data_IF_582634272678
#
_entry.id   IF_582634272678
#
_cell.length_a   1.000
_cell.length_b   1.000
_cell.length_c   1.000
_cell.angle_alpha   90.00
_cell.angle_beta   90.00
_cell.angle_gamma   90.00
#
_symmetry.space_group_name_H-M   'P 1'
#
loop_
_entity.id
_entity.type
_entity.pdbx_description
1 polymer ?
#
# COMPACT_ATOMS: atom_id res chain seq x y z
N UNK A 1 -35.19 10.45 1.06
CA UNK A 1 -33.66 10.13 0.12
C UNK A 1 -32.82 9.21 0.34
N UNK A 2 -33.37 7.81 -0.33
CA UNK A 2 -32.72 6.88 -0.59
C UNK A 2 -31.11 6.44 -0.64
N UNK A 3 -30.78 6.74 0.58
CA UNK A 3 -29.07 6.76 0.59
C UNK A 3 -28.73 5.16 -0.31
N UNK A 4 -27.79 5.16 -1.60
CA UNK A 4 -27.78 4.49 -2.17
C UNK A 4 -26.38 4.07 -1.01
N UNK A 5 -26.31 2.78 -0.47
CA UNK A 5 -25.45 2.29 -0.15
C UNK A 5 -24.45 1.58 -1.01
N UNK A 6 -23.53 2.08 -1.67
CA UNK A 6 -22.89 1.67 -2.84
C UNK A 6 -22.45 0.10 -2.47
N UNK A 7 -22.54 -0.97 -2.47
CA UNK A 7 -22.39 -2.03 -2.71
C UNK A 7 -20.83 -2.21 -3.23
N UNK A 8 -20.09 -1.60 -2.47
CA UNK A 8 -18.80 -1.87 -2.93
C UNK A 8 -17.87 -3.30 -3.17
N UNK A 9 -18.72 -3.98 -2.83
CA UNK A 9 -18.47 -5.18 -3.04
C UNK A 9 -18.69 -6.04 -4.30
N UNK A 10 -18.98 -5.06 -5.60
CA UNK A 10 -19.20 -5.38 -6.90
C UNK A 10 -18.17 -3.94 -7.37
N UNK A 11 -17.02 -3.53 -6.52
CA UNK A 11 -15.88 -2.68 -7.41
C UNK A 11 -15.23 -3.37 -8.43
N UNK A 12 -14.73 -3.98 -9.39
CA UNK A 12 -14.09 -4.71 -10.26
C UNK A 12 -12.82 -3.88 -11.10
N UNK A 13 -13.27 -2.25 -11.28
CA UNK A 13 -12.53 -1.78 -12.13
C UNK A 13 -11.85 -0.32 -11.48
N UNK A 14 -10.23 -0.41 -12.04
CA UNK A 14 -9.77 0.94 -11.31
C UNK A 14 -9.42 1.92 -12.42
N UNK A 15 -9.81 3.03 -12.28
CA UNK A 15 -9.56 3.91 -13.70
C UNK A 15 -8.88 4.87 -13.30
N UNK A 16 -7.16 5.41 -13.81
CA UNK A 16 -6.62 6.59 -13.31
C UNK A 16 -5.53 6.94 -14.63
N UNK A 17 -5.98 8.16 -15.27
CA UNK A 17 -4.88 8.87 -15.82
C UNK A 17 -3.69 7.81 -15.90
N UNK A 18 -2.62 8.30 -16.98
CA UNK A 18 -1.78 7.34 -17.53
C UNK A 18 -0.52 7.65 -16.61
N UNK A 19 -0.58 9.00 -16.46
CA UNK A 19 0.22 10.29 -15.44
C UNK A 19 0.34 9.93 -13.91
N UNK A 20 -0.73 9.17 -13.21
CA UNK A 20 -1.55 9.61 -11.92
C UNK A 20 -0.05 9.23 -10.82
N UNK A 21 0.64 7.66 -11.48
CA UNK A 21 1.35 7.50 -10.10
C UNK A 21 2.27 7.98 -10.39
N UNK A 22 2.84 8.84 -11.20
CA UNK A 22 4.56 9.29 -11.83
C UNK A 22 4.95 10.03 -10.39
N UNK A 23 4.23 10.70 -9.27
CA UNK A 23 4.97 11.57 -8.68
C UNK A 23 5.11 10.54 -7.66
N UNK A 24 4.43 9.34 -7.33
CA UNK A 24 4.38 7.88 -6.18
C UNK A 24 5.40 7.22 -6.62
N UNK A 25 5.94 7.34 -8.16
CA UNK A 25 6.77 6.19 -8.70
C UNK A 25 8.14 7.05 -8.23
N UNK A 26 8.63 7.99 -8.61
CA UNK A 26 10.32 8.90 -8.56
C UNK A 26 9.95 8.50 -7.07
N UNK A 27 9.06 9.09 -6.31
CA UNK A 27 9.33 8.54 -4.52
C UNK A 27 9.16 7.34 -4.19
N UNK A 28 9.13 6.38 -4.21
CA UNK A 28 9.08 4.91 -4.56
C UNK A 28 10.89 4.04 -4.67
N UNK A 29 10.84 5.31 -6.11
CA UNK A 29 12.56 4.55 -6.89
C UNK A 29 13.11 5.21 -5.70
N UNK A 30 13.21 6.13 -4.94
CA UNK A 30 14.46 7.41 -4.00
C UNK A 30 14.30 6.30 -3.19
N UNK A 31 12.84 5.95 -2.39
CA UNK A 31 13.22 5.17 -1.12
C UNK A 31 13.77 3.92 -1.61
N UNK A 32 13.53 2.93 -2.60
CA UNK A 32 14.20 1.82 -2.67
C UNK A 32 15.99 1.86 -2.93
N UNK A 33 16.21 3.37 -3.73
CA UNK A 33 17.65 3.26 -4.09
C UNK A 33 18.50 3.44 -2.41
N UNK A 34 17.36 4.01 -1.34
CA UNK A 34 18.27 4.52 -0.29
C UNK A 34 17.74 3.27 1.13
N UNK A 35 17.05 2.11 0.62
CA UNK A 35 16.65 0.67 1.14
C UNK A 35 18.01 0.33 0.66
N UNK A 36 18.43 0.20 -0.31
CA UNK A 36 19.29 -1.11 -1.24
C UNK A 36 20.40 -0.33 -0.68
N UNK A 37 21.14 1.03 -1.18
CA UNK A 37 22.33 1.48 -0.72
C UNK A 37 22.26 1.44 1.04
N UNK A 38 21.86 1.25 1.55
CA UNK A 38 21.82 1.41 3.25
C UNK A 38 22.26 -0.06 3.61
N UNK A 39 22.00 -1.23 2.77
CA UNK A 39 22.45 -2.46 2.97
C UNK A 39 23.62 -2.44 3.55
N UNK A 40 24.30 -2.78 5.21
CA UNK A 40 25.29 -3.46 5.35
C UNK A 40 26.31 -1.84 6.08
N UNK A 41 25.40 -1.11 6.20
CA UNK A 41 26.31 0.13 6.50
C UNK A 41 25.56 0.63 7.89
N UNK A 42 24.88 0.09 8.69
CA UNK A 42 24.39 -0.31 10.11
C UNK A 42 23.20 0.48 10.36
N UNK A 43 23.48 1.75 9.35
CA UNK A 43 21.73 2.60 9.56
C UNK A 43 21.31 2.30 8.74
N UNK A 44 19.74 1.16 8.70
CA UNK A 44 19.25 1.13 7.60
C UNK A 44 18.33 1.89 7.43
N UNK A 45 17.75 2.53 6.13
CA UNK A 45 17.15 3.06 5.35
C UNK A 45 15.59 2.54 5.37
N UNK A 46 14.76 2.97 6.09
CA UNK A 46 13.31 2.66 6.31
C UNK A 46 12.36 3.30 5.34
N UNK A 47 12.30 2.38 3.93
CA UNK A 47 11.46 2.68 2.32
C UNK A 47 10.10 3.40 3.30
N UNK A 48 9.22 4.33 2.71
CA UNK A 48 8.28 5.19 3.73
C UNK A 48 7.41 5.67 2.67
N UNK A 49 7.85 5.20 1.41
CA UNK A 49 6.59 5.71 0.04
C UNK A 49 5.18 5.14 0.42
N UNK A 50 4.10 5.79 0.75
CA UNK A 50 2.69 5.54 1.58
C UNK A 50 2.06 6.77 0.86
N UNK A 51 0.78 6.51 0.27
CA UNK A 51 0.03 7.54 -0.25
C UNK A 51 -1.38 6.89 0.07
N UNK A 52 -2.49 8.15 0.06
CA UNK A 52 -3.52 7.81 0.18
C UNK A 52 -4.45 8.38 -1.53
N UNK A 53 -5.40 7.36 -1.35
CA UNK A 53 -5.50 7.46 -2.96
C UNK A 53 -7.45 8.24 -2.85
N UNK A 54 -7.42 9.68 -3.61
CA UNK A 54 -8.90 10.35 -3.41
C UNK A 54 -9.55 9.98 -4.81
N UNK A 55 -10.44 9.74 -5.07
CA UNK A 55 -11.11 9.70 -6.13
C UNK A 55 -13.17 9.74 -6.14
N UNK A 56 -13.46 9.06 -7.49
CA UNK A 56 -15.42 9.04 -7.06
C UNK A 56 -15.51 7.13 -8.26
N UNK A 57 -16.45 6.82 -7.17
CA UNK A 57 -16.97 5.83 -7.59
C UNK A 57 -18.33 5.94 -9.09
N UNK A 58 -18.10 5.36 -9.83
CA UNK A 58 -18.72 5.17 -11.29
C UNK A 58 -19.19 4.10 -10.88
N UNK A 59 -20.51 4.37 -11.90
CA UNK A 59 -21.34 2.95 -12.15
C UNK A 59 -21.37 1.67 -11.15
N UNK A 60 -21.10 1.67 -10.24
CA UNK A 60 -21.30 0.87 -8.94
C UNK A 60 -20.26 -0.21 -9.15
N UNK A 61 -19.43 -0.67 -9.98
CA UNK A 61 -18.59 -1.82 -10.35
C UNK A 61 -16.73 -1.22 -10.53
N UNK A 62 -16.85 0.44 -11.13
CA UNK A 62 -15.83 1.28 -11.36
C UNK A 62 -15.25 1.68 -10.37
N UNK A 63 -14.38 2.29 -9.83
CA UNK A 63 -13.84 3.74 -9.44
C UNK A 63 -12.78 4.47 -10.02
N UNK A 64 -12.36 5.68 -10.30
CA UNK A 64 -11.74 6.52 -10.91
C UNK A 64 -10.89 7.58 -9.38
N UNK A 65 -9.54 6.91 -9.77
CA UNK A 65 -8.98 7.73 -9.50
C UNK A 65 -8.46 9.29 -9.66
N UNK A 66 -8.59 10.21 -8.68
CA UNK A 66 -8.44 11.60 -9.18
C UNK A 66 -7.43 12.53 -8.24
N UNK A 67 -7.02 11.70 -7.14
CA UNK A 67 -5.85 12.21 -6.20
C UNK A 67 -5.04 11.71 -5.53
N UNK A 68 -3.59 11.85 -5.68
CA UNK A 68 -2.52 11.40 -4.29
C UNK A 68 -2.43 12.10 -3.72
N UNK A 69 -2.39 11.76 -2.41
CA UNK A 69 -1.84 12.74 -1.41
C UNK A 69 -0.82 11.77 -0.35
N UNK A 70 0.78 12.53 -0.32
CA UNK A 70 1.43 11.40 0.55
C UNK A 70 1.05 11.56 1.78
N UNK A 71 0.96 10.50 2.87
CA UNK A 71 1.26 10.43 4.04
C UNK A 71 2.05 9.93 4.68
N UNK A 72 2.08 10.28 6.02
CA UNK A 72 3.41 9.60 6.75
C UNK A 72 3.27 8.24 6.85
N UNK A 73 4.14 7.05 6.88
CA UNK A 73 4.04 5.96 7.32
C UNK A 73 5.12 6.14 8.62
N UNK A 74 4.14 5.94 9.87
CA UNK A 74 4.66 5.84 10.98
C UNK A 74 4.25 4.54 12.05
N UNK A 75 4.52 3.21 10.98
CA UNK A 75 5.29 1.55 11.44
C UNK A 75 6.01 1.90 12.44
N UNK A 76 7.01 2.22 12.22
CA UNK A 76 8.30 2.16 13.10
C UNK A 76 8.14 2.88 14.07
N UNK A 77 8.02 4.15 14.21
CA UNK A 77 7.54 5.55 14.92
C UNK A 77 6.64 5.73 16.26
N UNK A 78 5.48 5.19 15.79
CA UNK A 78 4.60 5.54 16.63
C UNK A 78 3.97 4.80 17.83
N UNK A 79 3.86 4.61 18.77
CA UNK A 79 3.59 3.34 20.10
C UNK A 79 2.90 2.48 19.41
N UNK A 80 1.05 3.50 19.04
CA UNK A 80 0.43 2.37 18.76
C UNK A 80 0.76 1.44 17.78
N UNK A 81 0.99 1.76 16.12
CA UNK A 81 1.82 0.80 15.32
C UNK A 81 2.71 -0.57 16.25
N UNK A 82 3.91 -0.01 16.55
CA UNK A 82 4.48 -0.36 17.39
C UNK A 82 4.42 -1.61 18.49
N UNK A 83 3.39 -1.24 18.58
CA UNK A 83 2.47 -2.42 20.18
C UNK A 83 2.01 -3.43 19.37
N UNK A 84 1.08 -2.98 18.44
CA UNK A 84 -0.06 -3.97 17.37
C UNK A 84 1.42 -4.92 16.71
N UNK A 85 2.08 -4.37 16.18
CA UNK A 85 3.48 -5.05 15.34
C UNK A 85 3.69 -6.09 16.45
N UNK A 86 4.25 -5.88 17.39
CA UNK A 86 4.66 -6.65 19.01
C UNK A 86 3.72 -7.69 19.14
N UNK A 87 2.61 -7.86 19.32
CA UNK A 87 1.29 -7.98 20.30
C UNK A 87 0.53 -9.08 19.49
N UNK A 88 0.63 -8.75 17.95
CA UNK A 88 -0.85 -8.84 17.08
C UNK A 88 0.29 -9.64 15.95
N UNK A 89 0.97 -8.58 14.90
CA UNK A 89 1.64 -9.21 13.93
C UNK A 89 2.29 -9.85 13.44
N UNK A 90 3.71 -9.85 14.48
CA UNK A 90 4.85 -10.67 14.72
C UNK A 90 4.24 -12.00 15.11
N UNK A 91 3.54 -12.15 16.26
CA UNK A 91 3.16 -13.70 16.77
C UNK A 91 2.46 -14.56 15.38
N UNK A 92 1.73 -13.66 15.13
CA UNK A 92 0.55 -13.93 14.00
C UNK A 92 1.40 -14.65 12.31
N UNK A 93 1.81 -13.84 11.81
CA UNK A 93 2.74 -13.55 10.38
C UNK A 93 4.02 -13.67 10.17
N UNK A 94 4.74 -13.86 11.48
CA UNK A 94 6.27 -14.20 11.95
C UNK A 94 7.26 -13.38 11.81
N UNK A 95 8.54 -13.65 12.39
CA UNK A 95 9.56 -12.63 12.81
C UNK A 95 9.90 -12.08 11.96
N UNK A 96 10.08 -11.96 10.82
CA UNK A 96 10.41 -10.66 9.77
C UNK A 96 9.60 -9.61 9.87
N UNK A 97 8.24 -9.69 10.71
CA UNK A 97 7.78 -8.30 10.61
C UNK A 97 8.46 -7.87 11.81
N UNK A 98 9.02 -8.16 12.72
CA UNK A 98 9.93 -7.52 13.72
C UNK A 98 10.70 -6.35 13.53
N UNK A 99 11.50 -6.21 11.85
CA UNK A 99 12.31 -5.38 11.45
C UNK A 99 10.98 -4.00 10.57
N UNK A 100 11.52 -3.11 11.37
CA UNK A 100 10.81 -2.03 11.01
C UNK A 100 10.39 -0.91 9.69
N UNK A 101 11.11 -1.95 8.90
CA UNK A 101 11.14 -1.36 7.56
C UNK A 101 10.01 -2.53 6.29
N UNK A 102 9.29 -3.72 7.56
CA UNK A 102 7.78 -3.73 6.61
C UNK A 102 6.96 -3.22 7.38
N UNK A 103 5.84 -3.59 6.75
CA UNK A 103 4.80 -2.84 6.76
C UNK A 103 4.53 -1.28 6.75
N UNK A 104 3.05 -1.10 7.08
CA UNK A 104 2.90 -0.03 6.81
C UNK A 104 2.01 0.67 8.07
N UNK A 105 1.62 1.71 8.27
CA UNK A 105 0.85 2.13 9.53
C UNK A 105 0.56 3.97 9.41
N UNK A 106 -0.62 4.10 8.32
CA UNK A 106 -0.64 5.67 8.34
C UNK A 106 -0.72 6.41 9.29
N UNK A 107 -0.09 7.56 9.46
CA UNK A 107 -0.19 8.55 10.42
C UNK A 107 -2.04 9.54 10.90
N UNK A 108 -2.00 9.07 11.69
CA UNK A 108 -4.08 9.52 11.70
C UNK A 108 -4.30 11.07 11.84
N UNK A 109 -2.93 11.56 12.00
CA UNK A 109 -3.56 13.13 11.70
C UNK A 109 -3.35 13.76 10.06
N UNK A 110 -2.26 12.69 9.57
CA UNK A 110 -1.97 12.76 7.46
C UNK A 110 -3.61 12.33 7.10
N UNK A 111 -4.19 11.54 7.81
CA UNK A 111 -5.27 10.59 7.32
C UNK A 111 -6.55 11.34 7.60
N UNK A 112 -6.68 12.50 8.62
CA UNK A 112 -7.98 13.77 8.76
C UNK A 112 -7.54 14.25 7.80
N UNK A 113 -6.22 14.99 7.94
CA UNK A 113 -5.61 16.05 6.94
C UNK A 113 -6.26 15.98 5.68
N UNK A 114 -5.82 14.54 5.13
CA UNK A 114 -6.03 14.42 3.43
C UNK A 114 -7.52 13.75 3.48
N UNK A 115 -8.18 13.10 4.42
CA UNK A 115 -9.68 12.87 4.25
C UNK A 115 -10.60 14.32 4.12
N UNK A 116 -10.34 15.31 4.46
CA UNK A 116 -10.50 16.56 5.04
C UNK A 116 -10.32 17.81 3.38
N UNK A 117 -9.28 17.24 2.60
CA UNK A 117 -8.78 18.01 1.42
C UNK A 117 -9.52 17.26 0.46
N UNK A 118 -9.61 15.76 0.42
CA UNK A 118 -10.23 15.22 -0.45
C UNK A 118 -12.05 15.81 0.21
N UNK A 119 -12.71 15.65 0.68
CA UNK A 119 -14.31 15.88 0.70
C UNK A 119 -13.89 17.44 0.13
N UNK A 120 -13.23 18.19 0.68
CA UNK A 120 -13.89 19.75 -0.39
C UNK A 120 -13.37 20.11 -1.45
N UNK A 121 -13.14 18.24 -2.03
CA UNK A 121 -12.60 18.59 -3.64
C UNK A 121 -13.52 17.77 -4.23
N UNK A 122 -14.58 17.50 -2.95
CA UNK A 122 -15.82 16.16 -3.63
C UNK A 122 -14.89 15.07 -4.18
N UNK A 123 -14.42 14.43 -3.59
CA UNK A 123 -13.54 13.58 -3.71
C UNK A 123 -13.71 12.55 -2.31
N UNK A 124 -13.95 11.17 -3.01
CA UNK A 124 -13.84 10.21 -1.84
C UNK A 124 -12.33 9.75 -1.02
N UNK A 125 -12.56 9.49 0.25
CA UNK A 125 -11.12 8.76 0.23
C UNK A 125 -11.59 6.97 -0.09
N UNK A 126 -10.65 6.72 -1.33
CA UNK A 126 -11.23 5.30 -1.35
C UNK A 126 -9.78 4.43 -1.31
N UNK A 127 -8.66 4.69 -0.84
CA UNK A 127 -7.40 3.85 -0.17
C UNK A 127 -6.31 4.42 -0.09
N UNK A 128 -5.47 3.35 0.09
CA UNK A 128 -3.81 3.68 0.05
C UNK A 128 -3.34 3.10 -0.95
N UNK A 129 -1.95 3.17 -1.26
CA UNK A 129 -0.90 2.61 -2.05
C UNK A 129 0.08 2.63 -0.82
N UNK A 130 1.04 1.51 -1.21
CA UNK A 130 2.42 1.52 -0.34
C UNK A 130 3.33 0.38 -1.77
N UNK A 131 4.76 1.05 -1.23
CA UNK A 131 5.47 0.19 -2.11
C UNK A 131 6.19 -1.06 -1.55
N UNK A 132 6.16 -2.42 -2.35
CA UNK A 132 6.76 -3.43 -1.85
C UNK A 132 8.46 -3.63 -2.94
N UNK A 133 9.35 -3.45 -2.35
CA UNK A 133 10.47 -3.61 -2.76
C UNK A 133 10.80 -5.38 -2.84
N UNK A 134 11.69 -5.84 -3.45
CA UNK A 134 11.73 -7.43 -4.06
C UNK A 134 13.30 -7.41 -2.75
N UNK A 135 12.79 -7.60 -1.77
CA UNK A 135 13.11 -7.98 -0.28
C UNK A 135 13.81 -9.56 -0.24
N UNK A 136 13.88 -10.19 -1.69
CA UNK A 136 14.95 -11.15 -1.66
C UNK A 136 16.19 -10.60 -2.29
N UNK A 137 15.89 -9.86 -2.60
CA UNK A 137 17.72 -8.90 -3.53
C UNK A 137 18.07 -8.07 -2.19
N UNK A 138 17.21 -7.43 -1.33
CA UNK A 138 17.74 -5.98 -0.94
C UNK A 138 17.41 -5.96 0.26
N UNK A 139 16.88 -7.34 0.93
CA UNK A 139 16.84 -7.56 2.24
C UNK A 139 17.78 -8.03 3.21
N UNK A 140 17.11 -8.83 4.64
CA UNK A 140 18.61 -9.17 4.95
C UNK A 140 19.34 -10.52 4.56
N UNK A 141 20.46 -10.62 4.68
CA UNK A 141 21.31 -11.99 4.36
C UNK A 141 21.10 -13.02 4.13
N UNK A 142 19.68 -13.09 5.46
CA UNK A 142 19.14 -14.76 5.25
C UNK A 142 17.52 -15.06 5.01
N UNK A 143 17.54 -13.38 3.89
CA UNK A 143 16.39 -13.84 3.01
C UNK A 143 16.73 -13.72 1.74
N UNK A 144 17.80 -13.31 1.59
CA UNK A 144 18.60 -13.08 0.00
C UNK A 144 18.57 -15.14 -0.48
N UNK A 145 17.62 -14.47 -1.68
CA UNK A 145 17.49 -15.73 -2.53
C UNK A 145 16.76 -16.81 -2.22
N UNK A 146 15.47 -16.40 -1.46
CA UNK A 146 14.40 -16.73 -1.42
C UNK A 146 13.03 -16.47 -2.27
N UNK A 147 12.53 -17.47 -2.50
CA UNK A 147 11.00 -17.20 -3.37
C UNK A 147 10.79 -15.61 -3.89
N UNK A 148 10.84 -15.33 -4.39
CA UNK A 148 9.76 -14.13 -4.92
C UNK A 148 8.06 -13.90 -4.25
N UNK A 149 8.64 -13.09 -3.11
CA UNK A 149 7.21 -13.36 -2.91
C UNK A 149 6.71 -11.58 -3.17
N UNK A 150 6.91 -10.93 -3.57
CA UNK A 150 6.44 -9.34 -4.17
C UNK A 150 5.45 -9.11 -4.93
N UNK A 151 5.35 -10.35 -6.01
CA UNK A 151 4.18 -10.12 -6.62
C UNK A 151 2.67 -10.42 -6.33
N UNK A 152 2.50 -10.73 -5.15
CA UNK A 152 1.06 -10.78 -4.25
C UNK A 152 1.50 -10.36 -3.00
N UNK A 153 -0.28 -9.96 -2.58
CA UNK A 153 -0.33 -9.07 -0.85
C UNK A 153 0.61 -10.47 -0.09
N UNK A 154 1.14 -10.18 1.02
CA UNK A 154 1.28 -11.06 2.15
C UNK A 154 -0.02 -11.17 2.58
N UNK A 155 -0.13 -12.38 3.75
CA UNK A 155 -1.12 -12.34 4.71
C UNK A 155 -1.00 -11.03 5.76
N UNK A 156 0.43 -10.50 5.93
CA UNK A 156 -0.12 -9.28 6.77
C UNK A 156 -0.83 -8.50 6.37
N UNK A 157 -0.30 -7.55 4.48
CA UNK A 157 -1.18 -6.82 3.62
C UNK A 157 -2.21 -7.02 4.26
N UNK A 158 -2.92 -8.46 3.73
CA UNK A 158 -4.70 -9.20 3.94
C UNK A 158 -5.11 -8.99 4.81
N UNK A 159 -4.24 -8.56 6.24
CA UNK A 159 -4.88 -8.15 7.33
C UNK A 159 -5.34 -6.86 7.71
N UNK A 160 -3.99 -5.98 7.09
CA UNK A 160 -4.25 -4.60 7.18
C UNK A 160 -4.97 -3.67 6.21
N UNK A 161 -5.03 -4.24 5.39
CA UNK A 161 -6.31 -4.36 4.52
C UNK A 161 -7.59 -4.56 4.61
N UNK A 162 -8.29 -5.20 5.38
CA UNK A 162 -9.26 -5.45 6.41
C UNK A 162 -9.50 -4.75 7.47
N UNK A 163 -8.60 -4.92 7.97
CA UNK A 163 -8.51 -3.47 9.42
C UNK A 163 -8.60 -2.35 8.63
N UNK A 164 -8.60 -1.23 7.64
CA UNK A 164 -8.33 -0.22 7.31
C UNK A 164 -9.60 -0.14 6.82
N UNK A 165 -10.44 -1.29 6.04
CA UNK A 165 -11.81 -1.33 5.54
C UNK A 165 -11.71 -0.08 4.28
N UNK A 166 -10.86 -0.04 3.86
CA UNK A 166 -10.83 0.46 2.45
C UNK A 166 -11.25 -0.28 1.16
N UNK A 167 -12.25 0.35 0.56
CA UNK A 167 -12.57 -0.31 -1.04
C UNK A 167 -11.54 -0.40 -1.86
N UNK A 168 -10.03 0.27 -1.32
CA UNK A 168 -9.13 0.65 -2.63
C UNK A 168 -7.84 0.06 -2.05
N UNK A 169 -7.14 -0.85 -2.00
CA UNK A 169 -5.10 -0.98 -1.44
C UNK A 169 -4.85 -1.43 -3.22
N UNK A 170 -3.69 -0.43 -3.10
CA UNK A 170 -2.74 -0.65 -4.28
C UNK A 170 -1.15 -0.95 -3.41
N UNK A 171 -0.45 -1.91 -4.38
CA UNK A 171 0.97 -2.36 -3.50
C UNK A 171 1.30 -1.86 -5.48
N UNK A 172 2.70 -1.11 -4.94
CA UNK A 172 3.51 -0.84 -6.33
C UNK A 172 5.08 -1.81 -5.85
N UNK A 173 5.32 -3.17 -7.20
CA UNK A 173 5.78 -3.77 -6.36
C UNK A 173 7.53 -3.25 -7.55
N UNK A 174 8.42 -3.07 -6.59
CA UNK A 174 9.58 -2.72 -7.00
C UNK A 174 10.58 -3.64 -7.44
N UNK A 175 11.58 -3.73 -8.21
CA UNK A 175 12.32 -4.80 -8.97
C UNK A 175 13.54 -4.11 -9.21
N UNK A 176 14.44 -4.39 -8.86
CA UNK A 176 15.83 -4.13 -9.95
C UNK A 176 16.04 -5.45 -10.42
N UNK A 177 16.23 -4.79 -12.24
CA UNK A 177 16.65 -5.10 -13.04
C UNK A 177 17.27 -4.97 -13.79
N UNK A 178 18.37 -5.87 -14.66
CA UNK A 178 20.01 -5.28 -15.77
C UNK A 178 18.97 -3.95 -15.86
N UNK A 179 19.83 -2.43 -15.71
CA UNK A 179 19.59 -1.16 -16.53
C UNK A 179 18.62 -0.55 -15.73
N UNK A 180 17.88 -1.42 -14.52
CA UNK A 180 17.20 -0.05 -13.71
C UNK A 180 16.16 -0.91 -12.84
N UNK A 181 15.22 0.27 -12.48
CA UNK A 181 14.34 -0.73 -11.13
C UNK A 181 12.43 -0.68 -11.87
N UNK A 182 12.57 -1.75 -12.35
CA UNK A 182 10.91 -2.22 -12.99
C UNK A 182 9.67 -2.28 -12.07
N UNK A 183 8.88 -1.67 -12.63
CA UNK A 183 7.54 -1.58 -11.24
C UNK A 183 6.38 -2.08 -11.69
N UNK A 184 5.52 -2.67 -11.32
CA UNK A 184 4.30 -2.76 -11.39
C UNK A 184 3.08 -2.50 -9.88
N UNK A 185 1.94 -2.91 -10.62
CA UNK A 185 1.01 -2.17 -9.60
C UNK A 185 -0.12 -3.24 -9.47
N UNK A 186 -0.45 -3.56 -8.20
CA UNK A 186 -1.69 -4.83 -7.91
C UNK A 186 -2.88 -3.78 -7.47
N UNK A 187 -3.72 -4.27 -7.74
CA UNK A 187 -4.64 -3.36 -6.73
C UNK A 187 -5.91 -4.52 -6.30
N UNK A 188 -6.76 -4.13 -5.21
CA UNK A 188 -6.71 -5.13 -4.05
C UNK A 188 -8.06 -4.49 -3.35
N UNK A 189 -9.16 -5.00 -3.11
CA UNK A 189 -10.37 -5.16 -2.34
C UNK A 189 -10.14 -6.23 -1.18
N UNK A 190 -10.29 -5.85 -0.19
CA UNK A 190 -10.47 -6.85 0.95
C UNK A 190 -12.37 -6.82 0.96
N UNK A 191 -12.74 -8.11 1.05
CA UNK A 191 -13.97 -8.26 0.65
C UNK A 191 -14.28 -7.89 2.09
N UNK A 192 -16.23 -7.88 2.41
CA UNK A 192 -16.85 -7.69 3.46
C UNK A 192 -16.85 -9.34 4.26
N UNK A 193 -16.26 -10.29 3.82
CA UNK A 193 -16.53 -11.97 4.24
C UNK A 193 -15.12 -12.02 4.83
N UNK A 194 -14.46 -12.05 6.11
CA UNK A 194 -13.61 -12.39 6.72
C UNK A 194 -13.01 -14.14 5.80
N UNK A 195 -13.57 -14.44 5.25
CA UNK A 195 -13.25 -15.82 4.91
C UNK A 195 -12.79 -15.80 3.40
N UNK A 196 -13.64 -14.63 2.51
CA UNK A 196 -13.10 -14.73 1.39
C UNK A 196 -11.65 -14.23 0.83
N UNK A 197 -10.94 -14.59 -0.31
CA UNK A 197 -10.10 -13.93 -0.15
C UNK A 197 -9.87 -12.55 -0.64
N UNK A 198 -9.11 -11.62 -0.85
CA UNK A 198 -9.15 -10.58 -1.66
C UNK A 198 -9.28 -10.55 -3.08
N UNK A 199 -10.12 -9.61 -3.15
CA UNK A 199 -10.56 -9.87 -4.66
C UNK A 199 -8.75 -9.10 -5.01
N UNK A 200 -8.77 -9.67 -6.43
CA UNK A 200 -8.11 -8.39 -7.40
C UNK A 200 -8.54 -7.57 -8.43
N UNK A 201 -8.24 -6.16 -8.11
CA UNK A 201 -8.89 -5.13 -9.64
C UNK A 201 -8.03 -5.04 -10.55
N UNK A 202 -9.30 -4.86 -11.63
CA UNK A 202 -8.53 -4.45 -12.87
C UNK A 202 -8.60 -3.51 -12.97
N UNK A 203 -6.75 -2.75 -12.83
CA UNK A 203 -6.35 -1.51 -13.45
C UNK A 203 -6.60 -0.52 -15.01
N UNK A 204 -6.98 0.26 -15.42
CA UNK A 204 -6.90 0.37 -16.44
C UNK A 204 -6.56 1.86 -16.62
N UNK A 205 -5.78 2.22 -17.53
CA UNK A 205 -5.13 3.69 -17.47
C UNK A 205 -5.94 4.50 -18.85
N UNK A 206 -5.78 5.62 -19.01
CA UNK A 206 -6.68 6.63 -20.09
C UNK A 206 -5.54 7.89 -20.62
#
# INVERSE_FOLDING_TARGET
MDGNVFQLDNLEVVLAESNFFDEYLEDAHKEYCLGRDSVGLGTLHRPNSFGLLGGVVIDGDAMELRRLAFASNVRAVDPVPLEEFKETIVPRFGPQYDDGRRGFWCDAQDLLRVAREFDKEGLELLGSIHMHPDWHRIGPQHERGSQRLSERPSQMDEYLFRSAGWPLNIICYLESRCGGIAHTYGAYRAPGSKTSPLAELNMRFF
#
